data_IF_132563830970
#
_entry.id   IF_132563830970
#
_cell.length_a   1.000
_cell.length_b   1.000
_cell.length_c   1.000
_cell.angle_alpha   90.00
_cell.angle_beta   90.00
_cell.angle_gamma   90.00
#
_symmetry.space_group_name_H-M   'P 1'
#
loop_
_entity.id
_entity.type
_entity.pdbx_description
1 polymer ?
#
# COMPACT_ATOMS: atom_id res chain seq x y z
N UNK A 1 -11.29 -12.66 7.84
CA UNK A 1 -11.17 -12.42 7.33
C UNK A 1 -10.17 -10.76 7.04
N UNK A 2 -9.22 -10.33 6.88
CA UNK A 2 -8.83 -9.26 7.52
C UNK A 2 -9.10 -8.26 6.23
N UNK A 3 -9.72 -7.06 7.02
CA UNK A 3 -10.16 -6.37 5.85
C UNK A 3 -9.45 -4.84 5.88
N UNK A 4 -8.79 -4.19 4.72
CA UNK A 4 -8.09 -2.45 4.78
C UNK A 4 -8.90 -1.66 4.17
N UNK A 5 -9.36 -0.50 4.82
CA UNK A 5 -9.84 0.43 4.63
C UNK A 5 -8.87 1.46 3.99
N UNK A 6 -9.31 2.19 3.23
CA UNK A 6 -8.59 3.36 2.57
C UNK A 6 -9.46 4.52 3.74
N UNK A 7 -8.42 5.21 4.00
CA UNK A 7 -8.02 7.00 4.85
C UNK A 7 -8.07 8.06 3.49
N UNK A 8 -8.50 8.84 3.51
CA UNK A 8 -8.50 9.79 2.33
C UNK A 8 -7.03 10.64 2.54
N UNK A 9 -6.35 10.42 0.84
CA UNK A 9 -4.83 10.51 0.43
C UNK A 9 -4.59 12.33 1.34
N UNK A 10 -4.20 12.32 2.28
CA UNK A 10 -2.99 13.59 2.59
C UNK A 10 -2.77 13.84 3.61
N UNK A 11 -3.36 13.62 4.78
CA UNK A 11 -2.48 13.72 6.34
C UNK A 11 -2.67 12.85 6.76
N UNK A 12 -1.29 12.80 7.86
CA UNK A 12 -1.35 12.08 8.79
C UNK A 12 -2.32 12.45 10.07
N UNK A 13 -3.28 12.18 9.09
CA UNK A 13 -4.65 12.27 10.54
C UNK A 13 -5.87 11.03 9.51
N UNK A 14 -5.29 10.11 10.41
CA UNK A 14 -6.61 8.69 9.76
C UNK A 14 -7.68 8.41 10.02
N UNK A 15 -8.27 9.52 9.66
CA UNK A 15 -9.55 8.93 9.96
C UNK A 15 -10.15 8.89 11.23
N UNK A 16 -9.82 8.92 11.85
CA UNK A 16 -10.08 8.73 13.31
C UNK A 16 -10.63 10.01 14.31
N UNK A 17 -11.34 10.37 15.15
CA UNK A 17 -11.65 11.07 16.15
C UNK A 17 -12.52 10.93 17.60
N UNK A 18 -12.71 12.24 18.15
CA UNK A 18 -13.69 11.64 19.14
C UNK A 18 -14.92 12.36 19.30
N UNK A 19 -16.26 11.92 19.94
CA UNK A 19 -17.23 12.61 20.05
C UNK A 19 -16.91 13.63 21.17
N UNK A 20 -17.09 15.20 20.69
CA UNK A 20 -16.85 16.30 21.30
C UNK A 20 -17.88 16.41 22.70
N UNK A 21 -18.99 15.67 22.39
CA UNK A 21 -20.49 15.83 22.95
C UNK A 21 -21.07 14.25 23.07
N UNK A 22 -21.80 14.04 23.68
CA UNK A 22 -22.77 12.66 24.20
C UNK A 22 -23.19 13.04 23.07
N UNK A 23 -24.02 11.63 22.18
CA UNK A 23 -25.42 11.93 21.40
C UNK A 23 -26.44 11.11 22.41
N UNK A 24 -27.01 11.70 23.31
CA UNK A 24 -27.55 11.08 24.23
C UNK A 24 -29.42 10.63 23.81
N UNK A 25 -29.47 10.43 22.19
CA UNK A 25 -30.54 9.85 21.49
C UNK A 25 -30.62 8.99 20.29
N UNK A 26 -30.77 8.02 20.25
CA UNK A 26 -30.99 7.44 19.24
C UNK A 26 -31.12 8.02 18.02
N UNK A 27 -32.12 8.61 17.68
CA UNK A 27 -32.81 9.48 16.90
C UNK A 27 -31.87 11.07 16.87
N UNK A 28 -30.81 11.23 17.41
CA UNK A 28 -30.36 12.30 17.09
C UNK A 28 -29.29 12.30 15.60
N UNK A 29 -29.72 13.26 14.64
CA UNK A 29 -28.92 13.57 13.66
C UNK A 29 -28.24 14.63 13.25
N UNK A 30 -27.72 15.26 14.81
CA UNK A 30 -26.30 15.87 15.08
C UNK A 30 -25.56 15.65 15.84
N UNK A 31 -24.40 15.75 15.47
CA UNK A 31 -23.27 15.20 16.07
C UNK A 31 -22.30 15.97 16.30
N UNK A 32 -21.04 16.27 17.22
CA UNK A 32 -19.94 17.11 17.39
C UNK A 32 -18.91 16.35 17.68
N UNK A 33 -17.77 16.45 17.00
CA UNK A 33 -16.44 15.70 16.74
C UNK A 33 -15.90 16.66 17.56
N UNK A 34 -14.05 16.13 17.89
CA UNK A 34 -13.70 17.17 18.22
C UNK A 34 -12.36 17.65 17.32
N UNK A 35 -12.35 17.35 16.58
CA UNK A 35 -11.86 17.40 15.36
C UNK A 35 -12.19 16.93 14.04
N UNK A 36 -12.25 17.30 12.59
CA UNK A 36 -12.60 16.80 11.62
C UNK A 36 -11.53 16.99 10.77
N UNK A 37 -10.43 17.65 10.58
CA UNK A 37 -9.01 17.49 10.03
C UNK A 37 -8.96 15.64 9.04
N UNK A 38 -9.02 14.74 9.59
CA UNK A 38 -8.78 13.60 8.64
C UNK A 38 -9.79 12.77 8.32
N UNK A 39 -11.47 13.50 7.89
CA UNK A 39 -11.86 12.89 7.13
C UNK A 39 -12.67 13.89 5.89
N UNK A 40 -12.96 13.13 4.76
CA UNK A 40 -13.40 13.72 3.72
C UNK A 40 -14.25 15.41 4.39
N UNK A 41 -13.65 16.19 2.93
CA UNK A 41 -14.31 17.78 3.52
C UNK A 41 -15.43 18.27 2.21
N UNK A 42 -15.98 17.59 1.74
CA UNK A 42 -16.54 17.69 0.28
C UNK A 42 -17.50 16.82 -0.24
N UNK A 43 -17.55 15.41 0.48
CA UNK A 43 -18.71 14.76 0.31
C UNK A 43 -18.82 13.69 1.57
N UNK A 44 -20.05 13.16 1.35
CA UNK A 44 -20.47 12.11 2.42
C UNK A 44 -19.70 10.78 2.56
N UNK A 45 -19.69 10.52 3.87
CA UNK A 45 -18.63 9.36 3.94
C UNK A 45 -19.57 8.63 5.35
N UNK A 46 -19.10 7.39 5.38
CA UNK A 46 -19.56 7.04 6.30
C UNK A 46 -18.40 6.68 8.20
N UNK A 47 -18.94 6.92 8.76
CA UNK A 47 -18.25 6.35 10.33
C UNK A 47 -19.02 5.48 11.45
N UNK A 48 -18.06 4.82 12.32
CA UNK A 48 -18.30 4.19 13.14
C UNK A 48 -18.03 4.68 14.58
N UNK A 49 -19.05 4.48 15.50
CA UNK A 49 -19.06 4.77 17.05
C UNK A 49 -19.43 3.65 17.62
N UNK A 50 -18.66 2.87 18.03
CA UNK A 50 -18.72 1.80 19.22
C UNK A 50 -18.71 0.69 17.80
N UNK A 51 -20.29 0.00 17.92
CA UNK A 51 -21.04 -0.78 16.98
C UNK A 51 -21.88 -0.23 16.33
N UNK A 52 -22.13 1.22 16.18
CA UNK A 52 -23.44 1.62 15.41
C UNK A 52 -22.49 2.40 14.22
N UNK A 53 -23.08 2.18 12.39
CA UNK A 53 -22.20 3.11 11.38
C UNK A 53 -23.78 4.00 11.38
N UNK A 54 -23.01 5.23 10.88
CA UNK A 54 -23.39 6.28 10.90
C UNK A 54 -23.17 6.57 9.58
N UNK A 55 -24.06 7.35 8.83
CA UNK A 55 -23.38 8.03 7.42
C UNK A 55 -23.88 9.89 7.66
N UNK A 56 -22.21 9.86 7.14
CA UNK A 56 -22.50 12.06 7.43
C UNK A 56 -22.26 12.38 6.16
N UNK A 57 -24.10 13.13 6.11
CA UNK A 57 -24.73 13.70 4.80
C UNK A 57 -24.83 15.23 5.03
N UNK A 58 -23.97 15.96 5.99
CA UNK A 58 -23.86 16.96 5.29
C UNK A 58 -22.82 17.48 6.43
N UNK A 59 -22.09 18.87 6.48
CA UNK A 59 -21.40 19.44 7.45
C UNK A 59 -20.08 18.90 7.23
N UNK A 60 -19.45 18.52 6.13
CA UNK A 60 -17.96 17.67 6.25
C UNK A 60 -16.72 18.86 6.84
N UNK A 61 -16.87 20.30 6.37
CA UNK A 61 -15.74 20.69 6.38
C UNK A 61 -16.35 21.53 7.78
N UNK A 62 -17.07 21.24 8.94
CA UNK A 62 -17.06 21.62 9.97
C UNK A 62 -17.07 20.63 11.35
N UNK A 63 -16.51 20.63 12.35
CA UNK A 63 -16.54 19.47 13.60
C UNK A 63 -18.16 19.48 13.84
N UNK A 64 -19.65 19.73 13.17
CA UNK A 64 -20.42 19.48 13.39
C UNK A 64 -20.88 18.83 12.54
N UNK A 65 -21.53 17.40 12.52
CA UNK A 65 -22.00 16.79 10.98
C UNK A 65 -23.21 16.23 11.32
N UNK A 66 -24.20 16.60 10.26
CA UNK A 66 -25.47 15.54 10.27
C UNK A 66 -25.57 14.29 9.86
N UNK A 67 -25.78 13.82 10.22
CA UNK A 67 -25.80 11.97 10.10
C UNK A 67 -27.60 11.32 9.77
N UNK A 68 -27.13 10.58 9.09
CA UNK A 68 -28.07 9.33 9.53
C UNK A 68 -27.74 8.14 10.09
N UNK A 69 -28.85 7.69 10.89
CA UNK A 69 -27.94 6.77 12.46
C UNK A 69 -28.60 5.27 11.32
N UNK A 70 -27.97 4.36 12.00
CA UNK A 70 -28.24 2.89 11.90
C UNK A 70 -27.82 2.42 10.68
N UNK A 71 -26.75 2.99 9.81
CA UNK A 71 -26.48 2.68 8.76
C UNK A 71 -26.14 1.05 8.43
N UNK A 72 -26.21 0.54 7.42
CA UNK A 72 -26.25 -0.91 6.87
C UNK A 72 -26.28 -1.91 8.13
N UNK A 73 -27.45 -1.75 8.48
CA UNK A 73 -28.21 -2.76 9.31
C UNK A 73 -27.83 -2.59 11.08
N UNK A 74 -27.05 -1.69 11.38
CA UNK A 74 -26.32 -1.42 12.71
C UNK A 74 -27.63 -0.77 13.54
N UNK A 75 -27.76 -0.78 14.88
CA UNK A 75 -28.63 -0.37 15.33
C UNK A 75 -28.22 1.23 16.12
N UNK A 76 -29.14 1.76 15.69
CA UNK A 76 -28.69 2.96 16.74
C UNK A 76 -28.79 3.32 17.97
N UNK A 77 -27.92 4.05 18.84
CA UNK A 77 -27.57 3.86 19.83
C UNK A 77 -27.30 5.24 20.83
N UNK A 78 -27.29 5.40 22.08
CA UNK A 78 -26.79 6.27 22.76
C UNK A 78 -24.89 6.01 22.57
N UNK A 79 -24.20 7.62 22.48
CA UNK A 79 -22.90 7.33 22.56
C UNK A 79 -22.43 8.42 23.71
N UNK A 80 -21.23 8.24 24.73
CA UNK A 80 -20.77 8.90 25.77
C UNK A 80 -19.83 9.93 25.24
N UNK A 81 -19.84 11.36 25.88
CA UNK A 81 -18.77 12.18 25.27
C UNK A 81 -16.96 11.47 25.16
N UNK A 82 -16.51 11.97 24.83
CA UNK A 82 -14.83 11.31 24.14
C UNK A 82 -15.09 10.15 23.65
N UNK A 83 -16.23 9.42 23.12
CA UNK A 83 -16.06 7.99 22.67
C UNK A 83 -15.43 7.94 20.81
N UNK A 84 -14.69 7.35 20.72
CA UNK A 84 -13.70 7.33 19.54
C UNK A 84 -14.72 6.88 18.59
N UNK A 85 -14.57 7.71 17.21
CA UNK A 85 -15.20 8.14 16.06
C UNK A 85 -13.96 7.63 14.55
N UNK A 86 -14.42 6.35 14.19
CA UNK A 86 -13.78 5.98 12.62
C UNK A 86 -14.38 6.58 11.68
N UNK A 87 -13.22 6.66 10.41
CA UNK A 87 -13.90 6.28 9.29
C UNK A 87 -14.39 4.78 9.11
N UNK A 88 -14.85 4.27 8.25
CA UNK A 88 -15.27 3.39 7.93
C UNK A 88 -14.40 2.93 6.60
N UNK A 89 -13.77 1.59 6.56
CA UNK A 89 -13.08 0.72 5.50
C UNK A 89 -14.14 0.97 3.77
N UNK A 90 -13.54 1.49 2.92
CA UNK A 90 -14.95 1.52 1.72
C UNK A 90 -14.75 0.30 0.94
N UNK A 91 -13.50 -0.28 1.05
CA UNK A 91 -13.08 -1.57 0.23
C UNK A 91 -12.61 -2.68 1.35
N UNK A 92 -12.96 -3.91 1.00
CA UNK A 92 -12.78 -5.41 1.01
C UNK A 92 -11.64 -6.17 0.31
N UNK A 93 -10.41 -5.59 0.82
CA UNK A 93 -9.36 -6.35 -0.08
C UNK A 93 -9.12 -8.00 0.13
N UNK A 94 -8.94 -8.83 0.15
CA UNK A 94 -8.43 -10.44 -0.24
C UNK A 94 -7.06 -10.31 -0.17
N UNK A 95 -6.78 -10.81 1.85
CA UNK A 95 -5.43 -10.71 1.68
C UNK A 95 -5.32 -12.40 2.62
N UNK A 96 -3.97 -12.43 2.28
CA UNK A 96 -3.53 -13.89 3.42
C UNK A 96 -3.95 -13.35 5.10
N UNK A 97 -4.02 -14.16 5.68
CA UNK A 97 -4.45 -14.14 7.09
C UNK A 97 -2.94 -13.26 7.80
N UNK A 98 -3.11 -11.77 8.11
CA UNK A 98 -2.22 -11.20 8.94
C UNK A 98 -2.69 -10.41 9.63
N UNK A 99 -1.75 -9.79 10.92
CA UNK A 99 -2.58 -9.12 11.84
C UNK A 99 -0.83 -8.11 12.13
N UNK A 100 -1.66 -7.00 13.02
CA UNK A 100 -0.68 -5.87 13.06
C UNK A 100 0.53 -5.85 14.49
N UNK A 101 1.70 -5.76 13.81
CA UNK A 101 2.47 -6.05 15.52
C UNK A 101 2.58 -4.55 15.93
N UNK A 102 1.92 -4.70 16.96
CA UNK A 102 1.99 -3.00 18.27
C UNK A 102 3.40 -2.88 18.41
N UNK A 103 3.89 -1.64 18.01
CA UNK A 103 5.58 -1.77 18.45
C UNK A 103 5.81 -0.49 19.78
N UNK A 104 5.76 -1.35 20.63
CA UNK A 104 6.12 -0.29 21.91
C UNK A 104 7.25 -0.15 22.35
N UNK A 105 8.29 0.66 22.23
CA UNK A 105 9.69 1.14 22.69
C UNK A 105 9.41 1.45 23.88
N UNK A 106 9.98 0.90 25.35
CA UNK A 106 10.27 1.53 26.15
C UNK A 106 11.44 1.37 26.78
N UNK A 107 11.62 2.32 27.93
CA UNK A 107 12.76 2.89 28.54
C UNK A 107 12.79 1.62 29.93
N UNK A 108 13.87 1.16 29.75
CA UNK A 108 14.30 0.55 31.35
C UNK A 108 16.04 0.90 31.60
N UNK A 109 16.09 1.82 32.48
CA UNK A 109 16.97 2.08 33.14
C UNK A 109 17.49 1.01 33.80
N UNK A 110 18.79 0.63 33.37
CA UNK A 110 19.71 -0.18 34.42
C UNK A 110 20.65 0.63 35.54
N UNK A 111 19.87 1.00 36.50
CA UNK A 111 20.63 1.69 37.25
C UNK A 111 21.02 1.42 38.63
N UNK A 112 22.60 1.18 38.82
CA UNK A 112 22.90 0.73 40.50
C UNK A 112 22.08 1.21 41.60
N UNK A 113 21.12 0.35 42.09
CA UNK A 113 20.20 0.26 43.16
C UNK A 113 20.94 -0.93 44.00
N UNK A 114 20.85 -0.27 45.00
CA UNK A 114 21.24 -1.48 46.16
C UNK A 114 20.36 -3.02 46.31
N UNK A 115 19.72 -3.30 45.12
CA UNK A 115 19.14 -4.34 44.22
C UNK A 115 19.49 -5.35 43.75
N UNK A 116 19.53 -7.02 43.56
CA UNK A 116 20.12 -7.83 42.64
C UNK A 116 18.91 -7.53 41.16
N UNK A 117 18.01 -7.02 41.34
CA UNK A 117 16.96 -6.84 40.40
C UNK A 117 18.09 -5.58 38.91
N UNK A 118 17.85 -5.99 37.84
CA UNK A 118 18.32 -5.28 36.86
C UNK A 118 17.83 -4.53 36.58
N UNK A 119 16.62 -4.12 36.38
CA UNK A 119 15.52 -3.07 35.96
C UNK A 119 14.36 -2.53 36.74
N UNK A 120 14.36 -1.52 36.93
CA UNK A 120 13.83 -1.24 38.20
C UNK A 120 12.35 -0.52 38.15
N UNK A 121 12.58 -0.17 36.83
CA UNK A 121 11.28 0.81 36.08
C UNK A 121 11.07 0.50 34.76
N UNK A 122 10.25 0.67 34.01
CA UNK A 122 9.48 0.93 32.85
C UNK A 122 8.70 1.72 32.11
N UNK A 123 9.35 2.83 31.72
CA UNK A 123 8.29 3.55 30.64
C UNK A 123 8.59 3.39 29.28
N UNK A 124 7.28 3.74 28.55
CA UNK A 124 6.91 3.69 27.33
C UNK A 124 7.06 5.07 26.39
N UNK A 125 8.47 4.97 25.60
CA UNK A 125 8.92 6.34 25.01
C UNK A 125 8.35 6.17 24.00
N UNK A 126 7.83 5.27 23.01
CA UNK A 126 7.13 5.55 22.35
C UNK A 126 5.92 4.48 21.81
N UNK A 127 4.78 4.42 20.74
CA UNK A 127 4.04 3.18 20.59
C UNK A 127 3.47 3.81 19.02
N UNK A 128 4.16 2.65 18.15
CA UNK A 128 3.24 2.65 16.71
C UNK A 128 2.69 1.00 16.06
N UNK A 129 2.52 0.90 14.89
CA UNK A 129 1.83 -0.19 14.46
C UNK A 129 2.55 -0.74 13.34
N UNK A 130 2.62 -1.90 13.06
CA UNK A 130 3.27 -2.03 11.79
C UNK A 130 2.33 -2.98 11.14
N UNK A 131 2.70 -3.62 10.07
CA UNK A 131 1.77 -4.58 9.59
C UNK A 131 3.02 -5.05 8.11
N UNK A 132 3.04 -5.85 8.48
CA UNK A 132 4.35 -7.06 7.81
C UNK A 132 3.74 -8.23 6.99
N UNK A 133 4.21 -8.74 5.96
CA UNK A 133 4.23 -9.78 5.15
C UNK A 133 2.28 -9.49 4.67
N UNK A 134 1.87 -8.51 4.11
CA UNK A 134 0.09 -8.05 2.98
C UNK A 134 1.03 -8.81 2.38
N UNK A 135 -0.07 -10.25 1.94
CA UNK A 135 0.20 -11.30 0.85
C UNK A 135 -1.36 -11.30 0.06
N UNK A 136 -1.18 -10.83 -1.22
CA UNK A 136 -2.39 -11.55 -1.85
C UNK A 136 -1.85 -11.59 -3.10
N UNK A 137 -2.78 -12.63 -3.67
CA UNK A 137 -2.79 -12.79 -5.69
C UNK A 137 -3.21 -11.27 -6.47
N UNK A 138 -2.22 -10.79 -7.32
CA UNK A 138 -2.24 -9.36 -7.28
C UNK A 138 -3.23 -9.45 -8.00
N UNK A 139 -4.32 -8.54 -8.49
CA UNK A 139 -4.67 -8.60 -9.34
C UNK A 139 -5.20 -6.72 -9.95
N UNK A 140 -5.49 -6.64 -11.47
CA UNK A 140 -5.62 -5.26 -12.02
C UNK A 140 -6.52 -4.38 -10.99
N UNK A 141 -7.39 -4.47 -10.47
CA UNK A 141 -8.08 -3.90 -9.31
C UNK A 141 -7.65 -3.50 -8.04
N UNK A 142 -6.97 -4.32 -7.57
CA UNK A 142 -5.84 -4.54 -6.17
C UNK A 142 -4.90 -3.36 -6.62
N UNK A 143 -3.96 -3.50 -7.70
CA UNK A 143 -2.79 -2.33 -7.78
C UNK A 143 -3.08 -1.43 -8.06
N UNK A 144 -4.49 -1.13 -7.90
CA UNK A 144 -4.59 0.32 -8.13
C UNK A 144 -4.51 1.17 -6.87
N UNK A 145 -5.00 0.47 -5.99
CA UNK A 145 -4.47 0.82 -4.17
C UNK A 145 -3.16 0.81 -4.20
N UNK A 146 -2.50 -0.32 -4.10
CA UNK A 146 -1.51 -0.65 -3.64
C UNK A 146 -0.17 0.25 -4.51
N UNK A 147 -0.40 0.40 -5.67
CA UNK A 147 0.35 1.66 -6.18
C UNK A 147 0.41 2.58 -5.98
N UNK A 148 -1.02 3.56 -5.50
CA UNK A 148 -1.21 4.53 -5.00
C UNK A 148 -0.46 4.44 -3.57
N UNK A 149 -0.88 3.59 -2.90
CA UNK A 149 0.55 3.51 -1.48
C UNK A 149 1.68 3.63 -1.80
N UNK A 150 1.87 2.82 -2.54
CA UNK A 150 3.76 2.86 -2.88
C UNK A 150 4.41 3.47 -3.74
N UNK A 151 3.52 4.31 -4.62
CA UNK A 151 4.08 5.09 -5.64
C UNK A 151 4.07 6.50 -5.17
N UNK A 152 2.63 6.65 -5.79
CA UNK A 152 1.96 8.03 -5.61
C UNK A 152 0.50 8.08 -5.44
N UNK A 153 0.48 8.74 -4.47
CA UNK A 153 -1.37 9.09 -4.08
C UNK A 153 -1.73 10.28 -5.49
N UNK A 154 -3.30 10.27 -5.35
CA UNK A 154 -3.90 11.32 -5.83
C UNK A 154 -3.53 11.30 -7.34
N UNK A 155 -3.24 10.33 -8.08
CA UNK A 155 -3.27 9.93 -9.55
C UNK A 155 -4.89 9.81 -10.20
N UNK A 156 -4.83 10.79 -10.82
CA UNK A 156 -5.75 11.06 -11.86
C UNK A 156 -6.14 10.04 -13.09
N UNK A 157 -7.10 8.89 -13.40
CA UNK A 157 -6.88 7.96 -14.65
C UNK A 157 -7.14 8.94 -15.39
N UNK A 158 -6.44 8.52 -17.17
CA UNK A 158 -7.13 8.64 -17.91
C UNK A 158 -7.69 8.20 -18.84
N UNK A 159 -9.27 8.16 -19.28
CA UNK A 159 -10.46 7.34 -19.57
C UNK A 159 -10.54 7.03 -21.32
N UNK A 160 -10.21 5.79 -21.64
CA UNK A 160 -10.34 5.61 -23.00
C UNK A 160 -11.58 4.36 -23.03
N UNK A 161 -12.90 4.86 -23.12
CA UNK A 161 -14.20 3.95 -23.38
C UNK A 161 -14.44 3.81 -21.62
N UNK A 162 -14.37 2.70 -21.69
CA UNK A 162 -14.74 1.97 -20.47
C UNK A 162 -13.76 1.78 -19.61
N UNK A 163 -12.55 1.68 -19.96
CA UNK A 163 -11.33 1.55 -19.83
C UNK A 163 -10.42 2.57 -19.16
N UNK A 164 -9.65 2.95 -18.27
CA UNK A 164 -9.06 3.71 -17.17
C UNK A 164 -7.66 3.15 -16.64
N UNK A 165 -6.30 4.36 -17.76
CA UNK A 165 -5.28 4.23 -17.31
C UNK A 165 -4.51 5.09 -16.28
N UNK A 166 -3.98 4.14 -15.36
CA UNK A 166 -3.40 5.16 -14.38
C UNK A 166 -1.85 4.64 -14.93
N UNK A 167 -1.02 6.29 -14.75
CA UNK A 167 0.41 6.70 -14.43
C UNK A 167 1.03 6.82 -13.32
N UNK A 168 1.23 5.88 -13.02
CA UNK A 168 2.49 5.96 -11.78
C UNK A 168 3.71 6.13 -11.95
N UNK A 169 3.95 7.38 -12.14
CA UNK A 169 5.19 7.62 -12.60
C UNK A 169 6.17 8.26 -11.33
N UNK A 170 6.96 8.16 -10.74
CA UNK A 170 7.59 8.79 -9.78
C UNK A 170 8.47 10.23 -9.95
N UNK A 171 8.29 11.47 -9.26
CA UNK A 171 8.84 12.43 -9.88
C UNK A 171 10.36 12.63 -8.95
N UNK A 172 10.95 13.88 -10.01
CA UNK A 172 11.89 13.78 -8.59
C UNK A 172 12.08 14.95 -7.27
N UNK A 173 10.69 15.24 -7.26
CA UNK A 173 10.34 16.03 -6.32
C UNK A 173 10.06 15.38 -5.31
N UNK A 174 9.29 15.27 -4.15
CA UNK A 174 8.81 14.53 -3.09
C UNK A 174 7.09 14.87 -3.58
N UNK A 175 6.65 12.92 -3.68
CA UNK A 175 5.17 12.60 -4.34
C UNK A 175 4.95 12.18 -3.01
N UNK A 176 3.77 12.82 -2.88
CA UNK A 176 2.64 12.61 -1.49
C UNK A 176 2.52 10.91 -1.73
N UNK A 177 2.39 10.01 -0.45
CA UNK A 177 1.57 8.45 -0.47
C UNK A 177 0.27 8.97 0.26
N UNK A 178 -0.31 8.14 -0.61
CA UNK A 178 -1.51 7.65 0.03
C UNK A 178 -1.45 6.95 1.37
N UNK A 179 -2.19 7.63 2.45
CA UNK A 179 -2.03 6.65 3.72
C UNK A 179 -3.72 5.88 3.64
N UNK A 180 -3.43 4.75 4.16
CA UNK A 180 -4.43 3.88 4.31
C UNK A 180 -4.65 3.76 5.62
N UNK A 181 -5.96 3.51 6.18
CA UNK A 181 -6.26 2.90 7.49
C UNK A 181 -7.09 1.56 6.81
N UNK A 182 -6.64 0.93 7.97
CA UNK A 182 -7.31 -0.77 8.24
C UNK A 182 -7.53 -1.29 9.33
N UNK A 183 -8.75 -1.98 9.08
CA UNK A 183 -9.71 -2.60 9.98
C UNK A 183 -9.14 -4.45 10.06
N UNK A 184 -8.87 -4.61 10.76
CA UNK A 184 -8.22 -5.86 11.12
C UNK A 184 -9.01 -6.53 12.57
N UNK A 185 -9.45 -7.70 12.33
CA UNK A 185 -9.70 -8.72 13.60
C UNK A 185 -10.43 -9.39 12.90
N UNK A 186 -11.40 -9.45 14.13
CA UNK A 186 -12.70 -10.63 14.31
C UNK A 186 -14.34 -9.85 14.57
N UNK A 187 -15.15 -10.81 15.05
CA UNK A 187 -16.30 -9.98 15.30
C UNK A 187 -16.29 -9.85 16.78
N UNK A 188 -15.62 -10.21 17.04
CA UNK A 188 -15.50 -10.52 18.60
C UNK A 188 -14.95 -8.83 19.31
N UNK A 189 -13.52 -8.95 18.57
CA UNK A 189 -11.93 -7.90 18.69
C UNK A 189 -11.86 -7.14 17.02
N UNK A 190 -12.40 -6.06 17.19
CA UNK A 190 -11.78 -5.28 15.80
C UNK A 190 -10.43 -3.83 16.42
N UNK A 191 -9.52 -3.70 15.82
CA UNK A 191 -9.09 -3.04 15.30
C UNK A 191 -8.76 -1.92 14.29
N UNK A 192 -8.84 -0.30 14.34
CA UNK A 192 -8.48 0.15 13.32
C UNK A 192 -7.13 0.57 13.67
N UNK A 193 -6.28 0.29 12.74
CA UNK A 193 -4.73 0.93 12.72
C UNK A 193 -5.30 2.08 11.19
N UNK A 194 -4.80 3.44 12.14
CA UNK A 194 -4.59 4.61 11.66
C UNK A 194 -3.35 4.82 10.92
N UNK A 195 -3.35 5.82 9.64
CA UNK A 195 -2.50 5.86 9.30
C UNK A 195 -0.74 5.28 8.27
N UNK A 196 -1.41 4.05 8.03
CA UNK A 196 -0.58 3.04 7.41
C UNK A 196 0.11 3.77 5.95
N UNK A 197 1.56 3.65 6.08
CA UNK A 197 2.12 3.93 4.42
C UNK A 197 2.34 2.98 4.31
N UNK A 198 2.93 2.19 2.86
CA UNK A 198 3.42 1.41 2.13
C UNK A 198 5.01 1.61 2.17
N UNK A 199 5.74 1.25 3.65
CA UNK A 199 7.55 1.06 3.34
C UNK A 199 7.70 -0.02 2.16
N UNK A 200 7.46 -1.13 1.43
CA UNK A 200 7.47 -1.98 0.71
C UNK A 200 6.77 -2.61 0.07
N UNK A 201 6.76 -2.66 -1.12
CA UNK A 201 5.56 -3.72 -2.06
C UNK A 201 6.64 -4.07 -3.35
N UNK A 202 5.92 -5.52 -2.72
CA UNK A 202 7.12 -6.31 -3.67
C UNK A 202 5.68 -6.80 -4.69
N UNK A 203 6.50 -7.05 -6.14
CA UNK A 203 5.48 -8.23 -7.15
C UNK A 203 6.19 -9.46 -7.82
N UNK A 204 5.72 -10.43 -7.44
CA UNK A 204 6.19 -11.41 -8.03
C UNK A 204 5.71 -12.03 -9.08
N UNK A 205 6.51 -12.20 -10.54
CA UNK A 205 5.98 -13.21 -11.50
C UNK A 205 6.28 -14.39 -11.37
N UNK A 206 6.07 -15.59 -10.85
CA UNK A 206 6.78 -16.65 -11.50
C UNK A 206 5.71 -17.73 -12.44
N UNK A 207 6.67 -18.07 -13.64
CA UNK A 207 5.79 -19.29 -14.82
C UNK A 207 5.78 -19.98 -14.21
N UNK A 208 4.20 -20.53 -14.33
CA UNK A 208 3.75 -21.68 -13.58
C UNK A 208 2.91 -21.41 -12.03
N UNK A 209 2.65 -20.65 -11.75
CA UNK A 209 2.07 -20.11 -10.93
C UNK A 209 0.40 -19.50 -11.62
N UNK A 210 -0.36 -19.83 -10.39
CA UNK A 210 -1.80 -19.36 -11.00
C UNK A 210 -2.34 -17.76 -11.12
N UNK A 211 -1.16 -17.03 -10.04
CA UNK A 211 -1.20 -15.65 -10.47
C UNK A 211 0.25 -14.65 -10.03
N UNK A 212 0.57 -13.75 -10.47
CA UNK A 212 1.17 -12.80 -10.03
C UNK A 212 0.67 -12.66 -8.34
N UNK A 213 2.14 -12.81 -7.83
CA UNK A 213 1.77 -12.33 -6.01
C UNK A 213 2.49 -10.46 -5.59
N UNK A 214 1.14 -9.64 -4.94
CA UNK A 214 2.02 -8.60 -4.23
C UNK A 214 2.00 -9.26 -2.37
N UNK A 215 3.36 -8.60 -2.47
CA UNK A 215 3.24 -8.41 -0.93
C UNK A 215 3.98 -7.19 -0.41
N UNK A 216 3.51 -6.71 0.82
CA UNK A 216 3.16 -5.15 0.92
C UNK A 216 3.35 -5.17 2.51
N UNK A 217 4.40 -3.99 3.10
CA UNK A 217 4.63 -4.36 4.63
C UNK A 217 4.40 -2.42 4.45
N UNK A 218 3.89 -2.36 5.76
CA UNK A 218 3.44 -1.09 6.26
C UNK A 218 3.65 -0.74 7.38
N UNK A 219 4.06 0.30 7.68
CA UNK A 219 4.17 1.51 8.81
C UNK A 219 2.99 2.24 9.20
N UNK A 220 2.55 2.05 10.42
CA UNK A 220 1.53 2.86 10.74
C UNK A 220 1.69 3.93 12.31
N UNK A 221 0.64 4.70 12.36
CA UNK A 221 0.30 5.44 13.58
C UNK A 221 0.71 4.17 14.87
N UNK A 222 -0.88 4.12 15.13
CA UNK A 222 -1.55 3.71 16.49
C UNK A 222 -3.00 2.38 16.34
N UNK A 223 -2.68 1.54 16.62
CA UNK A 223 -3.87 0.42 16.30
C UNK A 223 -4.80 1.24 17.91
N UNK A 224 -6.06 1.46 17.35
CA UNK A 224 -7.60 1.51 18.30
C UNK A 224 -8.08 0.48 18.32
N UNK A 225 -8.81 -0.27 19.41
CA UNK A 225 -9.99 -0.80 19.25
C UNK A 225 -11.30 -0.26 19.02
N UNK A 226 -11.65 -1.06 18.42
CA UNK A 226 -13.12 -1.00 17.47
C UNK A 226 -14.54 -1.78 18.63
N UNK A 227 -15.71 -1.08 18.55
CA UNK A 227 -16.70 -2.32 19.01
C UNK A 227 -17.30 -2.62 17.84
N UNK A 228 -16.89 -3.31 16.72
CA UNK A 228 -17.24 -3.02 15.11
C UNK A 228 -16.55 -3.67 14.29
N UNK A 229 -16.60 -4.34 13.34
CA UNK A 229 -15.88 -4.20 11.94
C UNK A 229 -16.94 -3.35 11.15
N UNK A 230 -16.61 -2.76 10.47
CA UNK A 230 -17.51 -2.07 9.79
C UNK A 230 -18.52 -3.24 8.58
N UNK A 231 -19.65 -3.02 8.74
CA UNK A 231 -20.49 -4.28 7.93
C UNK A 231 -20.95 -3.68 6.18
N UNK A 232 -21.41 -4.43 5.57
CA UNK A 232 -21.80 -4.32 4.57
C UNK A 232 -20.64 -3.78 3.39
N UNK A 233 -19.13 -3.94 4.02
CA UNK A 233 -18.06 -4.30 2.69
C UNK A 233 -18.69 -5.63 1.72
N UNK A 234 -18.64 -5.11 0.26
CA UNK A 234 -18.43 -5.79 -0.70
C UNK A 234 -17.28 -5.97 -1.61
N UNK A 235 -16.94 -7.35 -1.37
CA UNK A 235 -15.38 -7.76 -2.32
C UNK A 235 -15.56 -7.26 -3.10
N UNK A 236 -14.69 -6.30 -3.73
CA UNK A 236 -14.18 -5.88 -5.37
C UNK A 236 -13.84 -7.51 -6.34
N UNK A 237 -14.29 -7.75 -7.57
CA UNK A 237 -14.57 -8.54 -8.41
C UNK A 237 -12.63 -8.52 -8.86
N UNK A 238 -12.21 -9.78 -8.70
CA UNK A 238 -11.01 -9.91 -9.02
C UNK A 238 -10.51 -10.01 -10.63
N UNK A 239 -10.02 -9.22 -11.20
CA UNK A 239 -8.89 -10.17 -12.04
C UNK A 239 -7.67 -10.22 -12.29
N UNK A 240 -7.05 -11.44 -11.90
CA UNK A 240 -5.96 -11.86 -11.34
C UNK A 240 -4.85 -11.35 -12.64
N UNK A 241 -4.01 -11.42 -12.19
CA UNK A 241 -2.30 -11.24 -13.34
C UNK A 241 -1.67 -12.26 -13.32
N UNK A 242 -1.93 -13.16 -14.39
CA UNK A 242 -1.71 -14.34 -15.09
C UNK A 242 -0.20 -14.18 -15.61
N UNK A 243 0.80 -14.60 -14.86
CA UNK A 243 2.43 -14.73 -15.14
C UNK A 243 2.78 -15.41 -16.40
N UNK A 244 2.08 -16.34 -16.97
CA UNK A 244 1.69 -16.50 -18.45
C UNK A 244 1.58 -15.58 -19.60
N UNK A 245 1.00 -14.58 -19.17
CA UNK A 245 0.66 -13.58 -20.12
C UNK A 245 1.51 -12.08 -19.52
N UNK A 246 3.08 -12.25 -19.38
CA UNK A 246 3.80 -11.87 -19.05
C UNK A 246 4.91 -11.59 -19.58
N UNK A 247 4.85 -10.69 -20.98
CA UNK A 247 6.29 -10.34 -21.52
C UNK A 247 7.53 -9.54 -21.04
N UNK A 248 8.56 -10.16 -21.26
CA UNK A 248 9.82 -9.26 -20.51
C UNK A 248 10.41 -8.97 -21.62
N UNK A 249 11.21 -7.50 -21.60
CA UNK A 249 11.87 -6.92 -22.73
C UNK A 249 13.13 -6.61 -22.26
N UNK A 250 14.18 -6.41 -22.62
CA UNK A 250 15.58 -6.03 -22.41
C UNK A 250 16.18 -5.11 -23.50
N UNK A 251 16.47 -4.19 -22.91
CA UNK A 251 17.06 -3.42 -24.22
C UNK A 251 18.45 -2.41 -23.39
N UNK A 252 19.00 -2.13 -24.88
CA UNK A 252 19.69 -1.21 -24.49
C UNK A 252 19.58 0.19 -24.91
N UNK A 253 18.82 0.41 -25.98
CA UNK A 253 18.52 2.14 -26.52
C UNK A 253 16.87 2.01 -25.89
N UNK A 254 16.55 1.38 -26.80
CA UNK A 254 14.70 2.13 -27.05
C UNK A 254 13.92 0.77 -26.24
N UNK A 255 13.85 0.89 -25.04
CA UNK A 255 12.87 0.20 -24.22
C UNK A 255 11.31 -0.65 -24.25
N UNK A 256 11.48 -1.57 -24.39
CA UNK A 256 9.75 -2.92 -25.32
C UNK A 256 10.48 -2.96 -26.37
N UNK A 257 11.86 -2.73 -26.91
CA UNK A 257 12.23 -3.52 -28.60
C UNK A 257 12.54 -4.82 -28.73
N UNK A 258 13.52 -5.33 -28.10
CA UNK A 258 13.67 -6.93 -27.85
C UNK A 258 13.02 -7.92 -26.62
N UNK A 259 12.40 -8.59 -26.69
CA UNK A 259 11.42 -9.92 -26.54
C UNK A 259 12.43 -10.49 -26.28
N UNK A 260 12.37 -10.88 -24.47
CA UNK A 260 13.24 -12.33 -24.17
C UNK A 260 12.42 -13.38 -23.48
N UNK A 261 12.42 -14.63 -24.01
CA UNK A 261 11.82 -15.05 -24.08
C UNK A 261 11.60 -16.73 -22.76
N UNK A 262 12.71 -16.28 -22.30
CA UNK A 262 13.40 -17.11 -21.45
C UNK A 262 13.52 -17.42 -20.04
N UNK A 263 13.01 -16.03 -19.66
CA UNK A 263 12.98 -15.63 -18.61
C UNK A 263 11.76 -16.27 -17.49
N UNK A 264 12.08 -16.93 -16.26
CA UNK A 264 11.19 -18.07 -15.58
C UNK A 264 10.52 -17.40 -14.63
N UNK A 265 11.09 -16.38 -13.69
CA UNK A 265 10.24 -15.73 -12.80
C UNK A 265 11.05 -13.91 -12.80
N UNK A 266 10.13 -13.11 -12.61
CA UNK A 266 10.83 -11.53 -12.16
C UNK A 266 9.95 -11.23 -10.94
N UNK A 267 11.02 -10.82 -9.99
CA UNK A 267 10.70 -9.92 -8.79
C UNK A 267 10.72 -8.61 -8.95
N UNK A 268 9.93 -7.24 -8.63
CA UNK A 268 10.10 -5.97 -8.89
C UNK A 268 9.65 -5.72 -7.45
N UNK A 269 10.40 -4.73 -6.59
CA UNK A 269 10.32 -4.39 -5.45
C UNK A 269 10.89 -2.96 -5.22
N UNK A 270 9.50 -2.26 -4.62
CA UNK A 270 9.78 -1.20 -4.14
C UNK A 270 9.79 -0.78 -3.04
N UNK A 271 10.84 -0.04 -3.10
CA UNK A 271 10.95 0.60 -1.39
C UNK A 271 10.93 1.40 -0.78
N UNK A 272 10.40 2.55 0.10
CA UNK A 272 10.21 3.80 0.47
C UNK A 272 11.28 4.32 1.59
N UNK A 273 11.46 3.93 2.54
CA UNK A 273 12.00 4.01 3.23
C UNK A 273 11.73 4.25 4.30
N UNK A 274 10.68 4.44 4.91
CA UNK A 274 9.06 5.49 5.26
C UNK A 274 10.24 5.38 6.74
N UNK A 275 10.50 7.00 7.28
CA UNK A 275 11.17 7.00 8.72
C UNK A 275 9.59 7.66 9.60
N UNK A 276 9.38 7.24 10.31
CA UNK A 276 8.43 7.85 11.52
C UNK A 276 9.37 8.97 12.44
N UNK A 277 8.56 10.23 12.48
CA UNK A 277 9.06 11.43 13.02
C UNK A 277 8.09 11.71 14.77
N UNK A 278 8.85 11.43 16.05
CA UNK A 278 8.29 11.77 17.12
C UNK A 278 8.52 13.09 17.42
N UNK A 279 7.37 13.86 17.84
CA UNK A 279 7.75 15.44 18.44
C UNK A 279 7.24 15.31 19.80
N UNK A 280 8.50 16.42 20.63
CA UNK A 280 7.61 16.73 21.88
C UNK A 280 6.47 17.23 22.14
N UNK A 281 5.20 16.18 21.77
CA UNK A 281 3.78 17.51 21.79
C UNK A 281 2.92 16.34 22.48
N UNK A 282 3.73 15.54 23.40
CA UNK A 282 2.69 15.14 24.60
C UNK A 282 2.06 13.10 24.02
N UNK A 283 2.50 13.05 22.70
CA UNK A 283 2.02 11.73 22.23
C UNK A 283 3.19 10.93 22.08
N UNK A 284 2.28 9.56 22.60
CA UNK A 284 3.22 8.79 22.42
C UNK A 284 3.82 7.78 20.76
N UNK A 285 2.71 8.24 19.98
CA UNK A 285 2.86 7.71 18.88
C UNK A 285 3.58 9.16 17.22
N UNK A 286 4.00 8.52 15.93
CA UNK A 286 4.07 9.05 15.04
C UNK A 286 3.09 10.14 14.94
N UNK A 287 3.40 11.66 14.74
CA UNK A 287 2.69 12.51 14.15
C UNK A 287 3.04 12.81 12.88
N UNK A 288 4.18 12.57 12.18
CA UNK A 288 4.84 12.66 11.07
C UNK A 288 5.44 11.93 10.07
N UNK A 289 5.53 11.43 9.09
CA UNK A 289 6.53 10.74 8.49
C UNK A 289 7.54 11.17 7.37
N UNK A 290 8.65 10.53 7.13
CA UNK A 290 10.09 11.20 6.14
C UNK A 290 10.28 10.04 5.20
N UNK A 291 9.80 10.23 4.34
CA UNK A 291 10.65 9.26 3.03
C UNK A 291 11.59 9.78 2.24
N UNK A 292 13.09 9.87 2.93
CA UNK A 292 14.12 10.38 2.51
C UNK A 292 14.61 9.82 1.00
N UNK A 293 14.29 8.64 0.74
CA UNK A 293 14.88 7.44 -0.75
C UNK A 293 13.71 7.05 -0.92
N UNK A 294 13.30 6.60 -2.28
CA UNK A 294 12.61 5.70 -3.08
C UNK A 294 14.01 5.10 -4.01
N UNK A 295 13.85 3.30 -4.06
CA UNK A 295 14.21 2.39 -4.36
C UNK A 295 13.49 1.52 -5.28
N UNK A 296 13.77 1.66 -6.63
CA UNK A 296 13.03 -0.23 -7.50
C UNK A 296 14.03 -1.03 -7.56
N UNK A 297 13.66 -2.30 -7.16
CA UNK A 297 14.77 -3.69 -7.69
C UNK A 297 14.09 -4.27 -8.26
N UNK A 298 14.93 -4.44 -9.31
CA UNK A 298 14.44 -5.79 -9.96
C UNK A 298 15.09 -7.17 -10.02
N UNK A 299 14.40 -8.39 -9.63
CA UNK A 299 15.32 -8.96 -9.59
C UNK A 299 14.46 -10.61 -10.72
N UNK A 300 15.40 -10.82 -11.60
CA UNK A 300 15.01 -11.82 -12.60
C UNK A 300 15.82 -13.01 -13.06
N UNK A 301 15.36 -14.06 -12.63
CA UNK A 301 15.68 -14.97 -13.35
C UNK A 301 15.50 -16.26 -14.93
N UNK A 302 16.58 -15.90 -15.64
CA UNK A 302 16.99 -16.00 -17.14
C UNK A 302 17.58 -17.93 -17.10
N UNK A 303 17.03 -18.52 -18.34
CA UNK A 303 17.50 -19.48 -18.64
C UNK A 303 19.11 -19.25 -19.07
N UNK A 304 20.22 -19.60 -19.26
CA UNK A 304 21.11 -19.77 -19.47
C UNK A 304 21.62 -20.23 -20.61
N UNK A 305 20.76 -19.71 -21.66
CA UNK A 305 21.62 -20.10 -23.03
C UNK A 305 22.25 -19.20 -23.93
N UNK A 306 22.35 -18.12 -23.59
CA UNK A 306 23.44 -17.75 -24.33
C UNK A 306 24.12 -16.86 -22.90
N UNK A 307 25.34 -16.44 -23.55
CA UNK A 307 26.46 -15.47 -22.74
C UNK A 307 26.00 -13.80 -22.78
N UNK A 308 24.82 -13.45 -23.13
CA UNK A 308 24.71 -11.90 -23.89
C UNK A 308 24.83 -10.81 -22.74
N UNK A 309 23.92 -11.48 -21.84
CA UNK A 309 23.52 -10.33 -20.55
C UNK A 309 24.39 -10.96 -19.61
N UNK A 310 24.94 -11.96 -19.16
CA UNK A 310 26.18 -12.09 -18.48
C UNK A 310 27.38 -11.04 -19.22
N UNK A 311 27.73 -11.14 -20.37
CA UNK A 311 29.07 -10.15 -21.26
C UNK A 311 28.59 -9.01 -20.62
N UNK A 312 27.16 -8.48 -20.84
CA UNK A 312 26.77 -7.19 -20.67
C UNK A 312 26.99 -6.69 -19.14
N UNK A 313 26.88 -7.55 -18.53
CA UNK A 313 26.51 -7.18 -16.85
C UNK A 313 28.19 -7.09 -16.74
N UNK A 314 28.93 -7.89 -17.22
CA UNK A 314 30.76 -8.46 -16.57
C UNK A 314 31.26 -7.34 -17.57
N UNK A 315 30.69 -6.13 -18.46
CA UNK A 315 31.68 -5.27 -19.47
C UNK A 315 32.53 -4.96 -18.85
N UNK A 316 33.68 -4.86 -18.27
CA UNK A 316 34.90 -4.13 -17.46
C UNK A 316 35.17 -2.71 -17.80
N UNK A 317 34.88 -2.06 -19.44
CA UNK A 317 35.47 -0.97 -19.97
C UNK A 317 34.48 0.13 -19.74
N UNK A 318 34.04 0.30 -18.29
CA UNK A 318 33.21 1.31 -17.99
C UNK A 318 32.30 0.94 -16.92
N UNK A 319 31.35 1.33 -16.73
CA UNK A 319 30.09 1.04 -15.68
C UNK A 319 29.46 -0.37 -15.57
N UNK A 320 29.92 -1.39 -16.68
CA UNK A 320 28.55 -1.75 -17.37
C UNK A 320 27.58 -1.12 -18.46
N UNK A 321 26.96 -2.05 -19.03
CA UNK A 321 25.77 -1.41 -19.72
C UNK A 321 24.57 -1.25 -19.66
N UNK A 322 24.19 0.04 -19.85
CA UNK A 322 22.41 0.30 -18.48
C UNK A 322 21.43 -0.82 -20.17
N UNK A 323 20.53 -1.42 -19.09
CA UNK A 323 20.05 -2.01 -19.30
C UNK A 323 18.11 -1.50 -18.70
N UNK A 324 17.77 -1.76 -20.25
CA UNK A 324 16.00 -1.16 -19.98
C UNK A 324 15.34 -2.45 -19.90
N UNK A 325 14.73 -2.15 -18.67
CA UNK A 325 13.79 -3.07 -18.29
C UNK A 325 12.33 -3.02 -18.73
N UNK A 326 11.44 -3.91 -19.48
CA UNK A 326 9.87 -4.20 -19.62
C UNK A 326 9.34 -5.09 -18.91
N UNK A 327 8.65 -5.01 -17.86
CA UNK A 327 7.59 -6.21 -17.95
C UNK A 327 6.23 -5.76 -18.26
N UNK A 328 5.36 -6.52 -18.92
CA UNK A 328 4.17 -6.08 -19.78
C UNK A 328 2.96 -7.39 -19.20
N UNK A 329 2.01 -7.43 -18.50
CA UNK A 329 1.50 -8.39 -18.12
C UNK A 329 0.03 -7.93 -19.01
N UNK A 330 -0.90 -8.60 -19.62
CA UNK A 330 -1.80 -8.03 -20.21
C UNK A 330 -2.95 -9.45 -20.02
N UNK A 331 -3.87 -9.18 -19.62
CA UNK A 331 -5.72 -9.66 -18.84
C UNK A 331 -6.46 -9.71 -19.96
N UNK A 332 -7.44 -10.11 -19.23
CA UNK A 332 -8.80 -9.77 -20.34
C UNK A 332 -9.04 -8.52 -20.61
N UNK A 333 -10.13 -8.34 -21.60
CA UNK A 333 -10.65 -7.34 -22.31
C UNK A 333 -11.58 -6.33 -21.18
N UNK A 334 -11.94 -5.54 -21.11
CA UNK A 334 -12.54 -4.45 -20.59
C UNK A 334 -14.08 -4.27 -21.00
N UNK A 335 -14.63 -5.03 -20.63
CA UNK A 335 -16.04 -4.54 -21.53
C UNK A 335 -15.79 -4.63 -23.12
N UNK A 336 -16.84 -3.77 -24.01
CA UNK A 336 -16.64 -4.07 -25.37
C UNK A 336 -15.85 -2.57 -25.69
N UNK A 337 -14.55 -2.60 -24.67
CA UNK A 337 -14.00 -1.26 -25.69
C UNK A 337 -12.72 -1.44 -26.23
N UNK A 338 -12.32 -3.18 -26.34
CA UNK A 338 -11.30 -3.85 -27.34
C UNK A 338 -10.10 -3.04 -26.75
N UNK A 339 -10.04 -2.80 -25.79
CA UNK A 339 -8.97 -2.23 -24.23
C UNK A 339 -9.01 -3.41 -23.65
N UNK A 340 -7.47 -4.03 -23.40
CA UNK A 340 -7.01 -5.46 -21.78
C UNK A 340 -6.68 -4.55 -20.56
N UNK A 341 -7.30 -5.26 -19.61
CA UNK A 341 -6.66 -4.72 -18.84
C UNK A 341 -4.38 -5.30 -18.56
N UNK A 342 -4.30 -4.37 -18.48
CA UNK A 342 -2.68 -4.53 -18.56
C UNK A 342 -1.97 -3.40 -17.42
N UNK A 343 -0.92 -4.29 -16.88
CA UNK A 343 0.45 -3.94 -16.23
C UNK A 343 1.43 -3.80 -16.79
N UNK A 344 2.22 -2.65 -16.88
CA UNK A 344 3.27 -2.26 -17.81
C UNK A 344 4.42 -1.49 -16.73
N UNK A 345 5.69 -2.17 -16.48
CA UNK A 345 6.61 -2.16 -15.83
C UNK A 345 8.03 -1.59 -16.79
N UNK A 346 8.24 -0.21 -16.59
CA UNK A 346 9.64 0.25 -17.18
C UNK A 346 10.70 0.34 -15.91
N UNK A 347 11.82 0.07 -16.10
CA UNK A 347 12.68 0.54 -15.47
C UNK A 347 14.12 0.67 -16.17
N UNK A 348 14.89 1.49 -15.65
CA UNK A 348 16.34 1.88 -16.07
C UNK A 348 17.77 1.42 -15.32
N UNK A 349 18.31 0.80 -15.85
CA UNK A 349 19.19 0.81 -14.56
C UNK A 349 20.28 -0.36 -14.76
N UNK A 350 21.45 -0.73 -14.08
CA UNK A 350 22.22 -1.49 -13.83
C UNK A 350 22.19 -3.14 -13.19
N UNK A 351 22.69 -3.89 -14.08
CA UNK A 351 22.56 -5.11 -13.27
C UNK A 351 23.71 -4.83 -11.72
N UNK A 352 23.87 -5.33 -11.08
CA UNK A 352 24.37 -5.25 -9.66
C UNK A 352 25.20 -6.43 -9.23
N UNK A 353 24.24 -7.49 -9.19
CA UNK A 353 24.69 -8.86 -9.17
C UNK A 353 24.06 -9.79 -10.18
N UNK A 354 25.24 -10.77 -10.69
CA UNK A 354 24.04 -11.90 -11.85
C UNK A 354 24.71 -13.49 -11.59
N UNK A 355 24.79 -13.69 -10.44
CA UNK A 355 25.25 -15.44 -10.03
C UNK A 355 24.43 -15.86 -10.91
N UNK A 356 26.00 -17.38 -11.40
CA UNK A 356 25.01 -18.32 -12.80
C UNK A 356 25.00 -19.41 -11.00
N UNK A 357 23.59 -20.20 -11.33
CA UNK A 357 23.13 -20.96 -10.76
C UNK A 357 22.72 -22.34 -11.01
N UNK A 358 22.63 -23.34 -10.89
CA UNK A 358 21.90 -24.72 -11.45
C UNK A 358 20.64 -24.77 -10.26
N UNK A 359 19.52 -24.72 -11.12
CA UNK A 359 18.24 -25.13 -10.37
C UNK A 359 17.80 -26.35 -11.69
N UNK A 360 17.36 -27.40 -10.84
CA UNK A 360 16.88 -27.92 -11.50
C UNK A 360 17.46 -29.06 -12.62
N UNK A 361 18.64 -28.96 -12.35
CA UNK A 361 19.53 -29.91 -13.75
C UNK A 361 19.61 -29.06 -14.46
N UNK A 362 19.47 -27.47 -14.40
CA UNK A 362 19.48 -26.69 -15.73
C UNK A 362 20.09 -25.25 -15.08
N UNK A 363 21.19 -24.68 -15.84
CA UNK A 363 22.07 -23.83 -15.77
C UNK A 363 21.11 -22.21 -15.67
N UNK A 364 21.24 -21.12 -14.97
CA UNK A 364 20.21 -20.15 -14.88
C UNK A 364 20.92 -19.13 -14.06
N UNK A 365 20.56 -17.63 -15.02
CA UNK A 365 21.87 -16.91 -14.46
C UNK A 365 20.23 -15.16 -13.83
N UNK A 366 20.59 -15.57 -12.66
CA UNK A 366 19.66 -14.67 -11.73
C UNK A 366 20.63 -13.32 -11.98
N UNK A 367 19.65 -12.11 -12.21
CA UNK A 367 19.81 -10.75 -12.65
C UNK A 367 19.62 -10.04 -11.59
N UNK A 368 20.19 -9.65 -11.00
CA UNK A 368 19.77 -8.31 -9.38
C UNK A 368 20.24 -6.78 -9.97
N UNK A 369 19.51 -6.09 -9.87
CA UNK A 369 19.18 -4.54 -10.56
C UNK A 369 18.81 -3.37 -9.53
N UNK A 370 19.15 -2.33 -10.13
CA UNK A 370 18.63 -1.67 -9.08
C UNK A 370 17.94 0.27 -10.19
N UNK A 371 16.88 0.57 -9.77
CA UNK A 371 16.85 1.49 -11.12
C UNK A 371 17.72 2.66 -11.26
N UNK A 372 17.86 3.52 -12.35
CA UNK A 372 18.83 4.88 -11.64
C UNK A 372 18.18 5.45 -12.72
N UNK A 373 18.31 6.73 -12.27
CA UNK A 373 17.83 7.97 -13.27
C UNK A 373 18.46 7.66 -14.98
N UNK A 374 17.64 7.74 -15.66
CA UNK A 374 17.80 7.78 -17.23
C UNK A 374 17.27 9.17 -17.50
N UNK A 375 18.04 10.06 -18.32
CA UNK A 375 17.76 11.41 -19.19
C UNK A 375 16.71 11.36 -19.90
N UNK A 376 17.11 10.46 -20.38
CA UNK A 376 16.26 9.83 -21.69
C UNK A 376 14.36 10.11 -21.82
N UNK A 377 14.72 9.08 -20.51
CA UNK A 377 13.34 8.71 -19.74
C UNK A 377 12.43 9.86 -18.99
N UNK A 378 13.51 10.46 -18.35
CA UNK A 378 13.28 11.75 -17.59
C UNK A 378 12.73 11.11 -15.80
N UNK A 379 13.47 9.89 -15.89
CA UNK A 379 13.15 8.93 -14.70
C UNK A 379 13.83 8.27 -14.44
N UNK A 380 13.53 7.07 -13.03
CA UNK A 380 14.24 6.00 -12.96
C UNK A 380 13.35 4.67 -13.60
N UNK A 381 12.38 5.00 -13.20
CA UNK A 381 11.31 3.81 -14.03
C UNK A 381 9.74 4.57 -13.48
N UNK A 382 8.83 3.39 -14.33
CA UNK A 382 7.28 4.08 -13.93
C UNK A 382 6.37 2.74 -14.21
N UNK A 383 5.33 3.02 -14.08
CA UNK A 383 4.22 1.53 -13.67
C UNK A 383 2.87 2.54 -14.85
N UNK A 384 2.57 1.92 -15.29
CA UNK A 384 1.32 2.29 -16.20
C UNK A 384 0.05 1.12 -16.14
N UNK A 385 -0.52 1.08 -15.48
CA UNK A 385 -1.99 0.20 -15.41
C UNK A 385 -3.42 0.51 -15.69
N UNK A 386 -3.36 -0.37 -16.88
CA UNK A 386 -5.04 0.32 -17.14
C UNK A 386 -5.72 -0.66 -16.85
N UNK A 387 -7.10 -0.99 -16.21
CA UNK A 387 -8.32 -1.24 -15.97
C UNK A 387 -9.49 -0.71 -15.85
N UNK A 388 -10.42 -1.00 -15.45
CA UNK A 388 -11.87 -0.49 -15.46
C UNK A 388 -12.17 0.27 -14.27
N UNK A 389 -11.42 0.18 -13.23
CA UNK A 389 -11.84 1.64 -12.48
C UNK A 389 -11.58 2.96 -12.68
N UNK A 390 -12.41 3.58 -12.42
CA UNK A 390 -12.26 5.61 -12.22
C UNK A 390 -11.55 5.76 -11.45
N UNK A 391 -12.03 5.66 -10.50
CA UNK A 391 -11.17 6.11 -9.29
C UNK A 391 -10.44 4.89 -8.46
N UNK A 392 -9.64 5.67 -7.38
CA UNK A 392 -9.04 4.69 -6.77
C UNK A 392 -10.16 4.48 -5.48
N UNK A 393 -10.21 2.32 -5.57
CA UNK A 393 -11.24 2.42 -4.24
C UNK A 393 -11.35 3.54 -3.04
#
# INVERSE_FOLDING_TARGET
MTEAGRVSASNLNPGFTTLASAITSAGGVSISVTANAGFPQSSGFSIMIDSEQLTVTAGWGTNTWTVTRGANGTTATTHTNATMVFQCATSLIPIEPVMFDPMVARYEPSLMRNSFEKFYESIIVSNHSEVKGVKLPASYEVLTNLLSYAVKGGVTPTPTGSSYSWAFTPTLTADDLAGLGAEMGNDTAAYHIAALYCNQLTLEFTRGSDSAMASADFVGQMAFRMGAKTPGLTRTGLNLLNPAYTSTYLDTTTIGSTLVNDVVSAKVAITNGIQQLYFLNGLLYPTAIARPTRSLDIEMQKWFDDATELDNAMNTIGNGVERKVRLTTVGPAIGTSGVNNSLTIDSYGYWSTFPLKVDKDVWVLNLNGHSVYDVGAGGSWSMTLVNSQPTVP
#
